data_IF_860435212444
#
_entry.id   IF_860435212444
#
_cell.length_a   1.000
_cell.length_b   1.000
_cell.length_c   1.000
_cell.angle_alpha   90.00
_cell.angle_beta   90.00
_cell.angle_gamma   90.00
#
_symmetry.space_group_name_H-M   'P 1'
#
loop_
_entity.id
_entity.type
_entity.pdbx_description
1 polymer ?
#
# COMPACT_ATOMS: atom_id res chain seq x y z
N UNK A 1 9.51 14.59 10.42
CA UNK A 1 8.71 14.77 8.57
C UNK A 1 8.19 13.53 8.30
N UNK A 2 7.11 13.29 7.60
CA UNK A 2 6.97 12.28 7.00
C UNK A 2 7.24 12.20 5.56
N UNK A 3 8.12 11.19 4.99
CA UNK A 3 8.53 10.80 3.39
C UNK A 3 7.55 10.07 2.84
N UNK A 4 7.14 10.28 1.92
CA UNK A 4 6.31 10.20 0.53
C UNK A 4 7.56 9.62 -0.67
N UNK A 5 8.71 10.29 -0.91
CA UNK A 5 9.48 10.23 -2.03
C UNK A 5 9.54 9.05 -2.64
N UNK A 6 9.42 7.85 -1.63
CA UNK A 6 9.64 6.13 -1.63
C UNK A 6 10.89 6.18 -2.11
N UNK A 7 11.48 4.89 -3.18
CA UNK A 7 13.06 4.47 -3.19
C UNK A 7 13.33 5.58 -4.62
N UNK A 8 12.69 6.60 -4.62
CA UNK A 8 13.07 7.75 -5.75
C UNK A 8 14.34 8.91 -5.08
N UNK A 9 13.97 8.77 -3.37
CA UNK A 9 14.94 9.38 -2.18
C UNK A 9 15.73 8.87 -1.85
N UNK A 10 16.26 7.74 -2.49
CA UNK A 10 17.03 6.69 -1.51
C UNK A 10 18.03 6.49 -2.92
N UNK A 11 19.82 7.07 -2.68
CA UNK A 11 20.28 7.15 -3.59
C UNK A 11 21.99 5.79 -3.33
N UNK A 12 20.58 4.99 -2.86
CA UNK A 12 21.02 3.37 -3.01
C UNK A 12 20.35 2.68 -3.88
N UNK A 13 19.34 3.78 -4.06
CA UNK A 13 18.29 2.56 -5.42
C UNK A 13 18.29 2.76 -6.90
N UNK A 14 19.12 2.26 -7.61
CA UNK A 14 18.78 2.39 -9.16
C UNK A 14 17.64 2.09 -9.54
N UNK A 15 16.70 2.93 -10.04
CA UNK A 15 15.83 3.31 -10.70
C UNK A 15 15.79 3.22 -11.66
N UNK A 16 14.59 2.25 -13.02
CA UNK A 16 14.65 2.19 -14.19
C UNK A 16 13.22 2.28 -14.70
N UNK A 17 12.84 3.24 -14.63
CA UNK A 17 11.44 3.60 -14.81
C UNK A 17 10.64 2.86 -15.97
N UNK A 18 11.41 1.92 -16.97
CA UNK A 18 10.58 0.95 -17.64
C UNK A 18 10.46 -0.28 -17.35
N UNK A 19 11.03 -0.55 -15.95
CA UNK A 19 10.85 -2.03 -14.85
C UNK A 19 10.07 -1.62 -14.46
N UNK A 20 9.76 -0.39 -13.82
CA UNK A 20 9.02 0.11 -12.73
C UNK A 20 9.66 -0.21 -11.20
N UNK A 21 8.60 0.12 -9.76
CA UNK A 21 9.56 -0.08 -8.89
C UNK A 21 9.26 -1.63 -8.42
N UNK A 22 10.26 -1.82 -7.52
CA UNK A 22 9.98 -3.08 -6.44
C UNK A 22 9.00 -3.05 -5.96
N UNK A 23 7.96 -4.54 -6.07
CA UNK A 23 7.01 -4.93 -5.72
C UNK A 23 7.47 -5.52 -4.42
N UNK A 24 7.13 -4.56 -3.43
CA UNK A 24 7.54 -4.77 -1.89
C UNK A 24 6.27 -5.53 -1.18
N UNK A 25 5.33 -5.26 -1.81
CA UNK A 25 3.85 -5.79 -1.31
C UNK A 25 3.54 -7.40 -1.76
N UNK A 26 3.82 -7.71 -2.92
CA UNK A 26 4.05 -9.02 -3.64
C UNK A 26 3.82 -9.98 -2.11
N UNK A 27 4.97 -10.51 -1.83
CA UNK A 27 4.66 -11.27 -0.82
C UNK A 27 3.80 -11.56 0.37
N UNK A 28 3.23 -10.07 0.85
CA UNK A 28 2.06 -10.17 1.64
C UNK A 28 1.03 -10.71 1.17
N UNK A 29 0.85 -9.93 -0.28
CA UNK A 29 -0.22 -10.56 -1.37
C UNK A 29 -0.52 -12.25 -1.47
N UNK A 30 0.39 -12.46 -1.36
CA UNK A 30 0.98 -14.12 -2.00
C UNK A 30 0.95 -15.05 -0.65
N UNK A 31 1.43 -14.60 0.24
CA UNK A 31 0.78 -15.29 1.90
C UNK A 31 -0.33 -15.74 2.13
N UNK A 32 -1.46 -14.65 1.70
CA UNK A 32 -2.64 -14.71 2.04
C UNK A 32 -3.40 -16.16 1.31
N UNK A 33 -2.93 -16.29 -0.16
CA UNK A 33 -3.79 -17.07 -1.10
C UNK A 33 -4.82 -16.99 -1.12
N UNK A 34 -5.42 -15.52 -1.75
CA UNK A 34 -6.64 -15.25 -1.95
C UNK A 34 -7.32 -14.42 -3.19
N UNK A 35 -6.02 -14.47 -3.74
CA UNK A 35 -5.53 -13.87 -5.16
C UNK A 35 -5.27 -14.76 -5.72
N UNK A 36 -5.82 -15.06 -7.37
CA UNK A 36 -5.07 -15.69 -8.60
C UNK A 36 -4.81 -14.84 -9.60
N UNK A 37 -3.99 -14.82 -10.15
CA UNK A 37 -3.57 -14.69 -11.42
C UNK A 37 -4.39 -14.78 -12.38
N UNK A 38 -5.02 -13.54 -13.61
CA UNK A 38 -5.65 -13.90 -14.49
C UNK A 38 -5.24 -14.43 -15.91
N UNK A 39 -5.62 -15.56 -16.43
CA UNK A 39 -5.29 -15.73 -17.26
C UNK A 39 -5.42 -15.51 -18.79
N UNK A 40 -6.27 -14.28 -18.62
CA UNK A 40 -6.46 -13.43 -19.70
C UNK A 40 -6.12 -11.56 -19.53
N UNK A 41 -5.97 -11.10 -19.85
CA UNK A 41 -6.14 -9.48 -19.58
C UNK A 41 -7.80 -9.14 -20.25
N UNK A 42 -9.09 -9.25 -18.92
CA UNK A 42 -10.08 -8.90 -19.63
C UNK A 42 -10.37 -7.58 -20.38
N UNK A 43 -10.19 -6.86 -20.06
CA UNK A 43 -10.19 -5.35 -20.40
C UNK A 43 -10.01 -5.09 -22.13
N UNK A 44 -11.22 -4.87 -22.61
CA UNK A 44 -10.80 -4.58 -23.82
C UNK A 44 -9.78 -3.38 -24.71
N UNK A 45 -9.65 -2.46 -23.19
CA UNK A 45 -8.48 -1.28 -24.09
C UNK A 45 -7.06 -1.91 -24.15
N UNK A 46 -7.03 -3.18 -22.17
CA UNK A 46 -5.73 -3.41 -22.44
C UNK A 46 -5.35 -4.24 -23.89
N UNK A 47 -6.33 -4.69 -24.21
CA UNK A 47 -6.15 -5.86 -25.99
C UNK A 47 -5.68 -5.04 -26.64
N UNK A 48 -6.28 -4.22 -27.12
CA UNK A 48 -6.24 -3.14 -27.97
C UNK A 48 -4.96 -2.67 -28.03
N UNK A 49 -4.14 -1.96 -27.11
CA UNK A 49 -3.42 -1.38 -26.95
C UNK A 49 -1.97 -2.36 -27.18
N UNK A 50 -1.99 -3.91 -26.54
CA UNK A 50 -1.28 -4.91 -26.98
C UNK A 50 -0.69 -4.61 -28.41
N UNK A 51 -1.92 -4.77 -28.78
CA UNK A 51 -1.69 -5.23 -30.57
C UNK A 51 -1.16 -3.91 -31.05
N UNK A 52 -0.90 -3.04 -30.42
CA UNK A 52 -0.51 -2.21 -31.04
C UNK A 52 1.32 -1.91 -31.33
N UNK A 53 1.43 -2.52 -32.80
CA UNK A 53 3.07 -2.21 -32.18
C UNK A 53 3.87 -1.24 -32.63
N UNK A 54 3.67 0.11 -32.72
CA UNK A 54 3.73 1.42 -32.44
C UNK A 54 3.94 1.73 -30.95
N UNK A 55 3.60 0.87 -30.17
CA UNK A 55 3.76 1.56 -28.98
C UNK A 55 4.83 0.51 -28.17
N UNK A 56 5.70 -0.38 -28.66
CA UNK A 56 6.49 -0.53 -28.29
C UNK A 56 7.64 -0.47 -27.97
N UNK A 57 8.15 0.58 -27.78
CA UNK A 57 9.56 1.42 -27.56
C UNK A 57 8.90 2.21 -26.39
N UNK A 58 7.33 2.13 -26.18
CA UNK A 58 6.79 3.08 -24.60
C UNK A 58 6.83 2.12 -23.58
N UNK A 59 6.42 0.82 -24.04
CA UNK A 59 6.01 -0.27 -23.20
C UNK A 59 6.75 -0.34 -21.81
N UNK A 60 6.80 -0.50 -20.67
CA UNK A 60 7.22 -1.44 -19.98
C UNK A 60 7.78 -2.53 -20.02
N UNK A 61 8.98 -2.81 -19.68
CA UNK A 61 9.82 -4.07 -19.90
C UNK A 61 8.95 -5.33 -18.81
N UNK A 62 8.15 -5.42 -18.11
CA UNK A 62 7.95 -5.83 -16.63
C UNK A 62 6.27 -6.04 -16.96
N UNK A 63 5.70 -6.74 -17.85
CA UNK A 63 4.25 -7.15 -18.00
C UNK A 63 3.77 -7.38 -17.19
N UNK A 64 2.81 -6.37 -15.98
CA UNK A 64 2.45 -7.02 -15.22
C UNK A 64 1.20 -8.39 -15.31
N UNK A 65 0.95 -9.24 -14.50
CA UNK A 65 0.02 -9.87 -15.06
C UNK A 65 -1.36 -9.63 -13.43
N UNK A 66 -2.16 -9.09 -13.82
CA UNK A 66 -3.19 -8.66 -12.72
C UNK A 66 -3.75 -9.67 -12.16
N UNK A 67 -3.94 -10.05 -10.55
CA UNK A 67 -4.89 -10.90 -10.19
C UNK A 67 -6.14 -10.35 -9.40
N UNK A 68 -6.97 -11.85 -9.02
CA UNK A 68 -8.31 -11.40 -9.01
C UNK A 68 -8.62 -12.25 -7.60
N UNK A 69 -9.42 -11.56 -6.82
CA UNK A 69 -9.75 -12.97 -5.71
C UNK A 69 -10.22 -13.86 -6.12
N UNK A 70 -9.93 -15.38 -5.93
CA UNK A 70 -10.76 -16.71 -5.73
C UNK A 70 -12.15 -16.44 -5.65
N UNK A 71 -12.43 -17.20 -6.43
CA UNK A 71 -13.90 -17.41 -6.16
C UNK A 71 -14.42 -17.39 -4.78
N UNK A 72 -15.58 -16.70 -4.53
CA UNK A 72 -16.11 -17.31 -2.75
C UNK A 72 -14.50 -16.08 -1.63
N UNK A 73 -14.25 -15.86 -1.90
CA UNK A 73 -12.91 -14.69 -1.34
C UNK A 73 -13.55 -13.19 -1.63
N UNK A 74 -12.68 -12.35 -0.64
CA UNK A 74 -12.97 -10.99 -0.61
C UNK A 74 -12.15 -10.71 -0.35
N UNK A 75 -11.18 -9.70 -0.69
CA UNK A 75 -9.84 -9.38 -0.94
C UNK A 75 -9.38 -7.65 -0.32
N UNK A 76 -10.64 -7.19 0.32
CA UNK A 76 -10.42 -5.57 1.00
C UNK A 76 -10.25 -5.63 1.94
N UNK A 77 -9.31 -4.50 2.40
CA UNK A 77 -8.85 -4.22 3.35
C UNK A 77 -9.97 -3.94 4.59
N UNK A 78 -11.29 -3.57 4.57
CA UNK A 78 -12.33 -3.19 4.93
C UNK A 78 -13.22 -4.67 5.20
N UNK A 79 -12.70 -6.24 4.45
CA UNK A 79 -13.39 -7.35 4.98
C UNK A 79 -12.01 -8.12 6.19
N UNK A 80 -11.05 -7.78 5.66
CA UNK A 80 -10.08 -8.54 6.74
C UNK A 80 -10.31 -7.48 8.30
N UNK A 81 -10.31 -6.24 8.49
CA UNK A 81 -10.65 -5.52 9.15
C UNK A 81 -12.48 -5.74 10.00
N UNK A 82 -13.27 -6.57 9.73
CA UNK A 82 -14.53 -6.63 9.99
C UNK A 82 -14.48 -8.08 10.93
N UNK A 83 -13.01 -9.20 9.92
CA UNK A 83 -13.14 -10.50 10.68
C UNK A 83 -12.11 -10.13 12.01
N UNK A 84 -11.65 -8.87 12.27
CA UNK A 84 -10.77 -8.93 13.51
C UNK A 84 -8.95 -9.61 12.75
N UNK A 85 -9.04 -9.13 11.35
CA UNK A 85 -7.50 -9.62 10.85
C UNK A 85 -6.96 -8.66 10.78
N UNK A 86 -5.35 -8.44 11.49
CA UNK A 86 -4.50 -7.41 10.90
C UNK A 86 -3.89 -7.67 9.77
N UNK A 87 -3.66 -7.29 8.82
CA UNK A 87 -2.91 -7.52 7.55
C UNK A 87 -1.55 -6.24 7.85
N UNK A 88 -0.28 -6.80 7.35
CA UNK A 88 0.90 -6.55 6.96
C UNK A 88 0.67 -4.81 6.84
N UNK A 89 -0.27 -4.78 5.89
CA UNK A 89 -0.54 -3.26 5.60
C UNK A 89 -0.91 -2.54 6.95
N UNK A 90 -1.73 -2.83 7.09
CA UNK A 90 -2.34 -2.17 8.56
C UNK A 90 -1.23 -1.65 9.49
N UNK A 91 -0.11 -2.84 9.76
CA UNK A 91 0.85 -3.30 10.63
C UNK A 91 1.69 -1.84 10.12
N UNK A 92 1.93 -1.85 9.11
CA UNK A 92 3.24 -0.67 7.97
C UNK A 92 2.48 0.68 8.41
N UNK A 93 1.26 0.67 8.44
CA UNK A 93 0.54 2.08 8.45
C UNK A 93 0.94 2.60 10.13
N UNK A 94 0.36 1.37 10.56
CA UNK A 94 0.41 1.82 12.36
C UNK A 94 1.82 2.43 12.79
N UNK A 95 2.94 1.57 11.84
CA UNK A 95 4.25 1.76 12.25
C UNK A 95 4.43 2.93 12.13
N UNK A 96 4.54 3.49 10.26
CA UNK A 96 4.50 4.94 9.95
C UNK A 96 3.99 5.81 10.55
N UNK A 97 2.66 5.46 11.19
CA UNK A 97 2.05 6.73 11.80
C UNK A 97 2.57 7.18 13.19
N UNK A 98 3.57 6.64 13.73
CA UNK A 98 4.38 6.18 15.03
C UNK A 98 5.48 7.09 15.14
N UNK A 99 6.19 6.75 13.83
CA UNK A 99 7.41 7.30 13.85
C UNK A 99 7.30 8.88 14.16
N UNK A 100 6.64 9.19 13.39
CA UNK A 100 6.69 11.17 13.34
C UNK A 100 6.42 11.60 15.27
N UNK A 101 5.48 10.97 15.46
CA UNK A 101 5.65 10.89 17.40
C UNK A 101 7.14 10.18 18.32
N UNK A 102 7.92 9.08 18.12
CA UNK A 102 8.91 9.06 18.47
C UNK A 102 10.16 9.84 18.47
N UNK A 103 10.22 10.60 17.28
CA UNK A 103 10.79 11.41 17.16
C UNK A 103 11.33 12.65 17.96
N UNK A 104 10.12 12.83 18.66
CA UNK A 104 9.56 13.88 19.07
C UNK A 104 9.45 13.59 20.59
N UNK A 105 10.98 13.32 21.23
CA UNK A 105 11.38 12.73 23.12
C UNK A 105 11.54 14.02 23.52
N UNK A 106 11.96 15.25 23.08
CA UNK A 106 11.99 16.41 23.75
C UNK A 106 10.74 17.13 24.27
N UNK A 107 10.95 17.07 25.76
CA UNK A 107 10.14 17.61 26.89
C UNK A 107 9.25 19.05 26.28
N UNK A 108 10.14 19.67 25.22
CA UNK A 108 10.05 21.14 24.66
C UNK A 108 8.47 21.30 23.47
N UNK A 109 9.27 20.13 22.96
CA UNK A 109 8.15 19.56 21.81
C UNK A 109 7.04 18.95 22.09
N UNK A 110 6.81 18.46 23.21
CA UNK A 110 5.44 18.01 23.68
C UNK A 110 3.99 19.17 24.11
N UNK A 111 4.54 20.05 24.27
CA UNK A 111 3.43 21.51 24.21
C UNK A 111 2.59 21.19 22.94
N UNK A 112 1.87 20.27 22.66
CA UNK A 112 1.12 20.32 21.59
C UNK A 112 -0.14 21.02 22.23
N UNK A 113 -0.66 22.09 21.99
CA UNK A 113 -2.23 22.79 22.13
C UNK A 113 -2.95 21.69 22.30
N UNK A 114 -3.64 21.55 23.14
CA UNK A 114 -5.07 20.64 22.79
C UNK A 114 -5.61 21.18 21.63
N UNK A 115 -5.55 20.94 20.45
CA UNK A 115 -6.17 21.21 19.30
C UNK A 115 -7.71 20.76 19.41
N UNK A 116 -8.76 21.57 19.18
CA UNK A 116 -9.64 21.12 18.95
C UNK A 116 -10.54 20.59 17.78
N UNK A 117 -10.89 19.30 18.15
CA UNK A 117 -10.88 18.04 17.18
C UNK A 117 -12.05 17.72 16.42
N UNK A 118 -12.88 18.86 16.47
CA UNK A 118 -14.03 19.13 15.75
C UNK A 118 -14.85 17.40 15.95
N UNK A 119 -15.22 16.93 16.87
CA UNK A 119 -15.12 15.53 16.79
C UNK A 119 -14.46 13.91 16.47
N UNK A 120 -13.63 14.54 15.89
CA UNK A 120 -12.31 13.39 15.47
C UNK A 120 -11.94 12.87 16.79
N UNK A 121 -11.75 11.37 16.54
CA UNK A 121 -10.94 10.44 17.48
C UNK A 121 -9.75 9.97 17.37
N UNK A 122 -8.95 11.17 17.41
CA UNK A 122 -7.24 11.12 17.34
C UNK A 122 -6.81 9.97 18.68
N UNK A 123 -6.45 9.10 18.12
CA UNK A 123 -5.71 8.20 19.69
C UNK A 123 -4.52 8.86 20.00
N UNK A 124 -3.79 8.42 21.25
CA UNK A 124 -2.89 9.17 21.82
C UNK A 124 -1.41 7.84 21.22
N UNK A 125 -1.66 7.43 20.32
CA UNK A 125 -1.12 6.12 19.32
C UNK A 125 -1.56 5.64 18.83
N UNK A 126 -1.17 5.04 17.47
CA UNK A 126 -1.48 4.07 16.33
C UNK A 126 -0.99 2.66 16.93
N UNK A 127 -2.10 1.70 17.61
CA UNK A 127 -1.96 0.46 17.27
C UNK A 127 -2.68 -0.21 16.60
N UNK A 128 -1.70 -1.00 15.75
CA UNK A 128 -2.86 -2.03 15.05
C UNK A 128 -3.78 -3.00 15.82
N UNK A 129 -4.91 -2.09 16.00
CA UNK A 129 -5.79 -2.82 16.21
C UNK A 129 -6.99 -2.39 15.57
N UNK A 130 -7.96 -3.91 15.46
CA UNK A 130 -9.44 -3.46 14.56
C UNK A 130 -9.95 -3.05 15.49
N UNK A 131 -10.14 -2.01 15.32
CA UNK A 131 -11.41 -0.62 15.22
C UNK A 131 -12.78 -1.80 14.56
N UNK A 132 -13.87 -2.66 15.17
CA UNK A 132 -14.40 -2.85 14.46
C UNK A 132 -16.01 -1.68 14.98
N UNK A 133 -16.46 -1.25 13.97
CA UNK A 133 -17.20 -0.22 14.41
C UNK A 133 -18.90 -1.43 13.82
#
# INVERSE_FOLDING_TARGET
MYDTSGPYGDPDISIDVRQGLAKLRQPWIDARNDCAPLSERSSAYTKARLADDGLDELRFSGLLTPKRAVVGKCVTQLHYARQGIVTPEMEFIAIRENMGRERIRSEVLRQQHAGEGFGAHLPGKHHPRVRSR
#
